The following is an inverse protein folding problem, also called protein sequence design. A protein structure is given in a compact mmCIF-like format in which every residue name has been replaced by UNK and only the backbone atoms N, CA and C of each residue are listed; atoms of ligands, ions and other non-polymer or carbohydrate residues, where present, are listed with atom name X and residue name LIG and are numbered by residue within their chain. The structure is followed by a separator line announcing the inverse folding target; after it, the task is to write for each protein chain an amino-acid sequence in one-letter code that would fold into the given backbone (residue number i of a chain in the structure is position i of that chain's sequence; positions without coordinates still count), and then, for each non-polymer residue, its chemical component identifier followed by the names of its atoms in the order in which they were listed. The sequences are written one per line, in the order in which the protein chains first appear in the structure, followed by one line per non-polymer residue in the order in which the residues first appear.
data_IF_671318234983
#
_entry.id   IF_671318234983
#
_cell.length_a   1.000
_cell.length_b   1.000
_cell.length_c   1.000
_cell.angle_alpha   90.00
_cell.angle_beta   90.00
_cell.angle_gamma   90.00
#
_symmetry.space_group_name_H-M   'P 1'
#
loop_
_entity.id
_entity.type
_entity.pdbx_description
1 polymer ?
#
# COMPACT_ATOMS: atom_id res chain seq x y z
N UNK A 1 31.95 24.73 25.72
CA UNK A 1 31.62 24.25 24.73
C UNK A 1 31.88 22.72 24.23
N UNK A 2 33.41 22.66 23.06
CA UNK A 2 33.72 21.70 22.57
C UNK A 2 33.94 20.00 23.36
N UNK A 3 34.03 20.68 24.90
CA UNK A 3 34.26 19.03 25.87
C UNK A 3 32.96 18.58 26.06
N UNK A 4 31.84 18.95 26.35
CA UNK A 4 30.72 18.92 26.77
C UNK A 4 30.27 18.24 25.45
N UNK A 5 29.83 18.47 24.08
CA UNK A 5 29.62 18.00 23.02
C UNK A 5 30.63 16.99 22.70
N UNK A 6 31.52 15.90 22.56
CA UNK A 6 32.91 15.44 22.68
C UNK A 6 32.43 14.17 23.85
N UNK A 7 31.92 14.48 24.83
CA UNK A 7 31.84 13.67 26.23
C UNK A 7 30.50 13.40 25.54
N UNK A 8 29.03 13.74 25.20
CA UNK A 8 28.16 13.55 24.86
C UNK A 8 28.19 12.41 23.60
N UNK A 9 28.95 12.97 22.40
CA UNK A 9 29.20 11.94 21.46
C UNK A 9 29.85 10.72 21.79
N UNK A 10 30.61 10.35 22.67
CA UNK A 10 31.24 9.60 23.91
C UNK A 10 30.53 8.89 24.18
N UNK A 11 29.08 9.46 25.03
CA UNK A 11 28.02 8.99 25.89
C UNK A 11 27.42 8.01 24.69
N UNK A 12 26.90 8.40 23.94
CA UNK A 12 26.05 8.02 23.15
C UNK A 12 26.60 6.37 21.78
N UNK A 13 28.19 6.87 21.54
CA UNK A 13 28.86 5.68 20.66
C UNK A 13 28.60 4.74 21.74
N UNK A 14 28.95 5.08 22.97
CA UNK A 14 28.95 3.62 23.93
C UNK A 14 27.32 3.14 23.49
N UNK A 15 26.24 4.03 24.41
CA UNK A 15 25.12 3.42 24.50
C UNK A 15 24.49 2.86 23.16
N UNK A 16 24.61 3.33 22.16
CA UNK A 16 24.51 2.58 20.79
C UNK A 16 24.98 1.53 20.61
N UNK A 17 26.21 1.16 20.71
CA UNK A 17 26.81 -0.27 20.70
C UNK A 17 27.14 -1.41 21.30
N UNK A 18 26.39 -0.49 22.71
CA UNK A 18 26.08 -2.07 23.99
C UNK A 18 25.31 -2.11 24.26
N UNK A 19 24.34 -0.85 24.11
CA UNK A 19 22.69 -0.91 25.46
C UNK A 19 21.89 -0.32 24.52
N UNK A 20 21.95 -0.53 22.53
CA UNK A 20 20.28 -0.24 22.13
C UNK A 20 19.87 -1.78 21.58
N UNK A 21 19.06 -2.23 22.42
CA UNK A 21 18.40 -3.51 21.11
C UNK A 21 16.94 -2.86 21.33
N UNK A 22 16.47 -1.16 21.52
CA UNK A 22 15.59 -1.00 21.08
C UNK A 22 15.23 -0.52 19.53
N UNK A 23 16.32 -0.16 18.86
CA UNK A 23 16.68 0.19 17.81
C UNK A 23 16.51 -0.99 16.66
N UNK A 24 17.02 -2.10 16.96
CA UNK A 24 16.57 -3.36 16.19
C UNK A 24 15.16 -3.67 15.97
N UNK A 25 14.69 -3.90 17.25
CA UNK A 25 12.96 -3.95 17.81
C UNK A 25 12.07 -3.17 16.92
N UNK A 26 12.30 -1.98 17.08
CA UNK A 26 11.63 -0.99 16.11
C UNK A 26 11.86 -0.94 14.53
N UNK A 27 12.85 -1.52 14.27
CA UNK A 27 13.04 -1.49 12.84
C UNK A 27 12.35 -2.97 12.34
N UNK A 28 12.51 -4.05 13.14
CA UNK A 28 11.79 -5.26 12.80
C UNK A 28 10.08 -4.65 12.63
N UNK A 29 9.82 -4.07 13.66
CA UNK A 29 8.33 -3.87 13.89
C UNK A 29 7.67 -2.49 12.60
N UNK A 30 8.80 -1.62 12.19
CA UNK A 30 8.09 -0.85 10.87
C UNK A 30 8.35 -1.94 9.85
N UNK A 31 8.88 -2.39 9.54
CA UNK A 31 9.47 -3.58 8.50
C UNK A 31 8.08 -4.57 8.23
N UNK A 32 7.53 -4.91 9.82
CA UNK A 32 6.17 -5.58 9.49
C UNK A 32 5.02 -4.82 8.96
N UNK A 33 5.24 -3.26 9.82
CA UNK A 33 3.77 -2.31 9.55
C UNK A 33 3.84 -2.23 7.66
N UNK A 34 4.96 -2.23 7.17
CA UNK A 34 4.84 -1.39 5.96
C UNK A 34 4.23 -3.10 5.39
N UNK A 35 4.79 -4.26 5.46
CA UNK A 35 4.22 -5.70 4.61
C UNK A 35 2.63 -5.74 5.03
N UNK A 36 1.92 -5.56 6.33
CA UNK A 36 1.00 -5.03 6.50
C UNK A 36 0.30 -4.25 5.74
N UNK A 37 0.66 -3.02 5.57
CA UNK A 37 -0.06 -1.64 4.90
C UNK A 37 -0.26 -2.25 3.30
N UNK A 38 1.21 -2.87 2.44
CA UNK A 38 1.19 -3.10 1.45
C UNK A 38 -0.18 -4.35 1.27
N UNK A 39 -0.31 -5.04 2.18
CA UNK A 39 -1.35 -6.16 2.09
C UNK A 39 -2.79 -5.65 2.10
N UNK A 40 -2.64 -5.03 3.17
CA UNK A 40 -4.36 -4.74 3.32
C UNK A 40 -4.79 -3.89 2.12
N UNK A 41 -3.64 -2.67 1.15
CA UNK A 41 -4.15 -2.25 0.18
C UNK A 41 -3.99 -3.32 -1.09
N UNK A 42 -3.29 -3.90 -1.34
CA UNK A 42 -3.59 -4.65 -2.26
C UNK A 42 -5.03 -5.45 -2.32
N UNK A 43 -5.44 -5.91 -1.10
CA UNK A 43 -6.87 -6.55 -0.65
C UNK A 43 -7.57 -5.46 -1.30
N UNK A 44 -7.62 -4.28 -0.53
CA UNK A 44 -8.66 -3.59 -0.71
C UNK A 44 -8.76 -2.95 -2.88
N UNK A 45 -7.68 -2.87 -3.27
CA UNK A 45 -8.27 -3.23 -4.89
C UNK A 45 -8.76 -4.15 -5.26
N UNK A 46 -8.09 -5.36 -5.07
CA UNK A 46 -8.93 -6.55 -5.61
C UNK A 46 -10.50 -6.69 -5.06
N UNK A 47 -10.46 -6.23 -3.83
CA UNK A 47 -12.09 -6.04 -3.32
C UNK A 47 -13.00 -4.98 -4.40
N UNK A 48 -12.48 -3.60 -4.54
CA UNK A 48 -13.12 -3.14 -5.38
C UNK A 48 -13.33 -3.48 -6.85
N UNK A 49 -11.96 -4.27 -7.37
CA UNK A 49 -12.43 -4.60 -8.78
C UNK A 49 -12.86 -5.57 -8.79
N UNK A 50 -13.15 -6.50 -7.46
CA UNK A 50 -14.36 -7.56 -7.91
C UNK A 50 -15.66 -6.85 -7.61
N UNK A 51 -15.90 -6.10 -6.98
CA UNK A 51 -17.09 -4.97 -6.99
C UNK A 51 -17.34 -4.67 -8.47
N UNK A 52 -16.48 -3.27 -9.39
CA UNK A 52 -16.73 -3.14 -10.39
C UNK A 52 -17.14 -4.47 -11.12
N UNK A 53 -16.45 -5.65 -11.46
CA UNK A 53 -16.36 -6.54 -12.10
C UNK A 53 -18.34 -7.30 -11.96
N UNK A 54 -18.44 -7.77 -11.00
CA UNK A 54 -19.65 -7.72 -10.59
C UNK A 54 -20.65 -6.57 -11.38
N UNK A 55 -20.34 -5.42 -11.98
CA UNK A 55 -21.44 -4.62 -12.07
C UNK A 55 -21.23 -4.59 -14.13
N UNK A 56 -20.61 -5.39 -14.30
CA UNK A 56 -19.80 -5.96 -15.89
C UNK A 56 -21.20 -7.00 -16.04
N UNK A 57 -21.99 -8.07 -15.10
CA UNK A 57 -23.12 -8.36 -15.53
C UNK A 57 -24.67 -8.14 -15.32
N UNK A 58 -24.81 -6.33 -14.93
CA UNK A 58 -25.88 -5.90 -15.05
C UNK A 58 -25.46 -5.08 -16.62
N UNK A 59 -24.16 -4.90 -17.13
CA UNK A 59 -23.94 -4.41 -18.15
C UNK A 59 -24.49 -5.04 -19.75
N UNK A 60 -25.91 -4.50 -19.86
CA UNK A 60 -26.24 -5.00 -21.20
C UNK A 60 -25.96 -3.76 -22.35
N UNK A 61 -24.98 -4.61 -23.46
CA UNK A 61 -24.14 -3.49 -24.16
C UNK A 61 -26.08 -3.37 -25.95
N UNK A 62 -26.67 -3.87 -25.94
CA UNK A 62 -27.72 -3.82 -26.82
C UNK A 62 -28.37 -2.65 -26.00
N UNK A 63 -28.27 -2.09 -25.08
CA UNK A 63 -29.29 -0.75 -24.72
C UNK A 63 -28.54 0.30 -25.11
N UNK A 64 -27.35 0.49 -25.51
CA UNK A 64 -26.85 1.26 -25.97
C UNK A 64 -26.90 1.14 -27.52
N UNK A 65 -27.49 0.62 -28.07
CA UNK A 65 -27.45 0.46 -29.42
C UNK A 65 -28.93 1.45 -30.13
N UNK A 66 -29.32 2.07 -30.88
CA UNK A 66 -30.38 2.97 -31.52
C UNK A 66 -31.15 2.15 -32.71
N UNK A 67 -32.19 2.82 -31.95
CA UNK A 67 -33.47 2.16 -32.71
C UNK A 67 -33.10 1.55 -33.84
N UNK A 68 -33.13 0.79 -34.95
CA UNK A 68 -32.95 0.46 -36.03
C UNK A 68 -31.38 0.71 -37.00
N UNK A 69 -30.57 0.75 -36.01
CA UNK A 69 -28.98 0.85 -35.99
C UNK A 69 -28.35 -0.87 -35.58
N UNK A 70 -27.67 -1.08 -36.31
CA UNK A 70 -26.61 -2.31 -36.17
C UNK A 70 -25.83 -2.13 -34.80
N UNK A 71 -25.61 -3.32 -33.89
CA UNK A 71 -24.90 -3.13 -32.65
C UNK A 71 -23.63 -2.48 -32.80
N UNK A 72 -22.88 -1.93 -32.46
CA UNK A 72 -21.52 -1.31 -32.74
C UNK A 72 -20.77 -2.17 -31.51
N UNK A 73 -19.07 -3.21 -32.92
CA UNK A 73 -18.95 -4.24 -31.95
C UNK A 73 -17.84 -3.82 -30.49
N UNK A 74 -17.57 -2.15 -31.03
CA UNK A 74 -16.86 -1.48 -29.91
C UNK A 74 -17.53 -1.36 -28.37
N UNK A 75 -18.57 -2.27 -28.15
CA UNK A 75 -19.52 -2.19 -26.77
C UNK A 75 -19.43 -3.65 -25.91
N UNK A 76 -19.06 -4.55 -27.01
CA UNK A 76 -18.83 -5.86 -26.68
C UNK A 76 -17.84 -5.67 -25.66
N UNK A 77 -18.02 -5.72 -24.68
CA UNK A 77 -17.29 -6.24 -23.59
C UNK A 77 -16.27 -8.05 -23.51
#
# INVERSE_FOLDING_TARGET
GLFYYSSYYFYRYLKITYFDTSHVSNESRRRYMEKQMLFYNDLGYDLSMKYIGNLCKYYDPVALRLPFQPLDDKYRL
#
